data_IF_010352400127
#
_entry.id   IF_010352400127
#
_cell.length_a   1.000
_cell.length_b   1.000
_cell.length_c   1.000
_cell.angle_alpha   90.00
_cell.angle_beta   90.00
_cell.angle_gamma   90.00
#
_symmetry.space_group_name_H-M   'P 1'
#
loop_
_entity.id
_entity.type
_entity.pdbx_description
1 polymer ?
#
# COMPACT_ATOMS: atom_id res chain seq x y z
N UNK A 1 21.79 15.35 32.10
CA UNK A 1 22.86 14.32 31.28
C UNK A 1 22.41 13.68 30.31
N UNK A 2 22.45 14.52 28.61
CA UNK A 2 21.90 13.83 27.44
C UNK A 2 22.66 12.69 26.96
N UNK A 3 22.80 11.44 27.37
CA UNK A 3 23.93 10.77 27.02
C UNK A 3 23.39 9.44 26.30
N UNK A 4 21.77 8.96 27.00
CA UNK A 4 21.21 7.35 27.34
C UNK A 4 20.19 7.42 25.84
N UNK A 5 20.58 8.09 24.71
CA UNK A 5 19.47 7.50 23.61
C UNK A 5 20.04 6.96 21.97
N UNK A 6 21.33 7.49 21.75
CA UNK A 6 22.10 7.86 20.51
C UNK A 6 21.92 6.10 19.77
N UNK A 7 22.35 5.45 20.77
CA UNK A 7 22.40 3.84 20.18
C UNK A 7 21.55 2.86 19.66
N UNK A 8 20.73 3.58 20.35
CA UNK A 8 19.04 2.33 19.79
C UNK A 8 18.21 3.24 18.60
N UNK A 9 18.50 4.56 18.83
CA UNK A 9 17.88 5.40 17.63
C UNK A 9 18.70 5.13 16.56
N UNK A 10 19.84 4.62 16.29
CA UNK A 10 20.88 4.17 15.63
C UNK A 10 20.18 2.90 14.97
N UNK A 11 20.47 1.95 15.40
CA UNK A 11 19.84 0.74 15.74
C UNK A 11 18.60 0.48 14.89
N UNK A 12 17.42 1.17 15.47
CA UNK A 12 16.15 1.37 14.75
C UNK A 12 16.43 1.78 13.35
N UNK A 13 16.81 3.03 13.14
CA UNK A 13 17.48 3.24 11.39
C UNK A 13 18.17 2.32 10.64
N UNK A 14 18.88 1.87 11.23
CA UNK A 14 19.54 0.61 10.24
C UNK A 14 18.35 -0.24 9.56
N UNK A 15 18.06 -1.01 10.76
CA UNK A 15 16.63 -1.93 10.44
C UNK A 15 15.85 -1.37 9.42
N UNK A 16 15.33 -0.12 9.56
CA UNK A 16 14.75 0.79 8.64
C UNK A 16 15.20 0.99 7.26
N UNK A 17 16.28 1.00 7.21
CA UNK A 17 17.21 1.32 5.99
C UNK A 17 17.58 -0.37 5.54
N UNK A 18 17.51 -1.29 6.15
CA UNK A 18 17.50 -2.61 5.49
C UNK A 18 16.25 -3.24 5.22
N UNK A 19 15.13 -2.96 5.74
CA UNK A 19 13.75 -3.31 5.56
C UNK A 19 13.46 -2.46 3.99
N UNK A 20 13.75 -1.57 4.21
CA UNK A 20 13.34 -0.79 2.84
C UNK A 20 14.25 -1.35 1.88
N UNK A 21 15.68 -1.52 1.98
CA UNK A 21 16.34 -2.00 0.80
C UNK A 21 15.78 -3.67 0.29
N UNK A 22 15.57 -4.45 1.25
CA UNK A 22 14.68 -5.70 0.40
C UNK A 22 13.91 -5.56 0.22
N UNK A 23 13.03 -4.27 0.34
CA UNK A 23 11.70 -4.18 -0.06
C UNK A 23 12.15 -3.75 -1.70
N UNK A 24 12.87 -3.02 -1.81
CA UNK A 24 13.08 -2.58 -3.07
C UNK A 24 14.21 -3.44 -3.93
N UNK A 25 14.75 -4.49 -3.42
CA UNK A 25 15.16 -5.74 -3.96
C UNK A 25 13.71 -6.21 -4.69
N UNK A 26 13.13 -6.73 -3.56
CA UNK A 26 11.82 -7.76 -3.73
C UNK A 26 10.78 -7.45 -5.28
N UNK A 27 10.78 -5.63 -5.07
CA UNK A 27 9.92 -5.29 -6.27
C UNK A 27 10.89 -5.16 -7.58
N UNK A 28 11.93 -5.32 -7.48
CA UNK A 28 12.94 -5.26 -8.51
C UNK A 28 13.38 -6.80 -9.34
N UNK A 29 13.14 -8.12 -8.70
CA UNK A 29 13.13 -9.17 -8.78
C UNK A 29 11.99 -9.99 -9.06
N UNK A 30 10.61 -9.70 -8.40
CA UNK A 30 9.69 -9.86 -8.84
C UNK A 30 8.95 -10.44 -9.55
N UNK A 31 8.47 -11.84 -10.21
CA UNK A 31 7.31 -12.11 -10.98
C UNK A 31 6.63 -11.69 -11.45
N UNK A 32 5.74 -12.33 -10.51
CA UNK A 32 4.37 -11.85 -10.42
C UNK A 32 3.82 -10.65 -9.47
N UNK A 33 3.21 -10.31 -9.84
CA UNK A 33 2.99 -8.78 -9.35
C UNK A 33 1.99 -8.63 -8.06
N UNK A 34 1.27 -9.28 -8.34
CA UNK A 34 0.12 -9.27 -6.98
C UNK A 34 0.66 -10.02 -5.69
N UNK A 35 1.35 -11.24 -6.12
CA UNK A 35 2.18 -11.82 -4.96
C UNK A 35 3.40 -10.90 -4.32
N UNK A 36 4.32 -10.12 -5.09
CA UNK A 36 5.32 -9.22 -5.12
C UNK A 36 4.75 -7.88 -3.66
N UNK A 37 3.07 -7.73 -4.68
CA UNK A 37 3.07 -6.58 -3.81
C UNK A 37 2.46 -7.08 -2.27
N UNK A 38 2.00 -8.20 -2.39
CA UNK A 38 1.29 -8.73 -0.89
C UNK A 38 2.27 -8.71 -0.08
N UNK A 39 3.77 -9.24 -0.77
CA UNK A 39 5.04 -9.19 0.58
C UNK A 39 5.87 -8.18 0.52
N UNK A 40 5.38 -7.38 -0.10
CA UNK A 40 6.04 -5.54 0.16
C UNK A 40 5.32 -4.87 1.07
N UNK A 41 3.94 -5.28 0.73
CA UNK A 41 3.05 -4.45 1.63
C UNK A 41 3.03 -4.68 2.80
N UNK A 42 3.44 -6.30 3.01
CA UNK A 42 3.18 -6.85 5.01
C UNK A 42 4.85 -5.88 5.55
N UNK A 43 6.05 -5.61 4.66
CA UNK A 43 7.01 -5.24 4.87
C UNK A 43 6.85 -3.87 5.31
N UNK A 44 6.31 -3.48 4.18
CA UNK A 44 6.00 -1.55 4.64
C UNK A 44 5.11 -1.51 5.79
N UNK A 45 4.51 -2.24 6.56
CA UNK A 45 3.54 -2.09 7.74
C UNK A 45 4.38 -2.49 8.77
N UNK A 46 5.50 -3.41 8.73
CA UNK A 46 6.19 -3.55 9.59
C UNK A 46 7.22 -2.54 10.13
N UNK A 47 7.53 -1.28 9.12
CA UNK A 47 8.27 -0.28 9.11
C UNK A 47 7.87 0.62 9.21
N UNK A 48 6.46 1.04 9.32
CA UNK A 48 5.43 2.21 8.84
C UNK A 48 4.70 2.31 10.53
N UNK A 49 4.43 0.94 10.96
CA UNK A 49 3.64 0.98 12.23
C UNK A 49 2.13 0.70 11.77
N UNK A 50 2.16 0.59 10.42
CA UNK A 50 0.64 0.98 9.83
C UNK A 50 -0.26 -0.51 10.68
N UNK A 51 -1.96 -0.64 11.11
CA UNK A 51 -2.37 -1.73 10.90
C UNK A 51 -3.06 -2.65 9.89
N UNK A 52 -3.26 -1.83 9.09
CA UNK A 52 -4.11 -2.48 7.81
C UNK A 52 -3.12 -1.49 6.92
N UNK A 53 -3.63 -2.09 5.36
CA UNK A 53 -3.10 -1.43 4.33
C UNK A 53 -3.70 -2.03 3.15
N UNK A 54 -3.92 -1.69 1.84
CA UNK A 54 -4.58 -2.48 0.56
C UNK A 54 -3.51 -1.27 -1.01
N UNK A 55 -3.63 -1.85 -1.61
CA UNK A 55 -3.02 -1.41 -3.11
C UNK A 55 -4.74 -1.71 -3.98
N UNK A 56 -4.89 -0.88 -4.79
CA UNK A 56 -5.91 -0.83 -5.88
C UNK A 56 -4.64 -0.79 -7.15
N UNK A 57 -4.63 -1.10 -8.68
CA UNK A 57 -5.20 -0.98 -9.45
C UNK A 57 -6.17 -0.09 -10.42
N UNK A 58 -6.29 1.01 -10.98
CA UNK A 58 -6.77 1.76 -11.58
C UNK A 58 -6.89 1.72 -12.81
N UNK A 59 -7.43 1.49 -13.66
CA UNK A 59 -7.37 1.20 -15.40
C UNK A 59 -7.63 2.99 -15.92
N UNK A 60 -7.44 3.31 -17.01
CA UNK A 60 -7.45 4.68 -17.66
C UNK A 60 -9.01 4.47 -18.01
N UNK A 61 -10.18 3.33 -18.24
CA UNK A 61 -11.26 3.22 -18.42
C UNK A 61 -12.08 3.38 -16.83
N UNK A 62 -11.36 3.09 -15.59
CA UNK A 62 -12.36 3.63 -14.58
C UNK A 62 -12.38 2.19 -13.75
N UNK A 63 -11.79 0.68 -14.36
CA UNK A 63 -11.98 -0.36 -13.91
C UNK A 63 -10.84 -0.41 -12.56
N UNK A 64 -11.11 -1.09 -11.73
CA UNK A 64 -10.27 -1.06 -11.08
C UNK A 64 -10.03 -2.11 -10.29
N UNK A 65 -8.77 -3.02 -9.36
CA UNK A 65 -8.51 -4.30 -8.67
C UNK A 65 -7.85 -3.84 -7.45
N UNK A 66 -8.68 -4.83 -6.37
CA UNK A 66 -7.31 -5.08 -5.26
C UNK A 66 -6.26 -5.70 -5.65
N UNK A 67 -4.97 -5.22 -5.57
CA UNK A 67 -3.91 -6.40 -5.95
C UNK A 67 -3.26 -6.62 -4.46
N UNK A 68 -3.61 -5.97 -3.56
CA UNK A 68 -2.81 -6.12 -2.27
C UNK A 68 -3.84 -5.98 -1.12
N UNK A 69 -3.53 -6.64 -0.01
CA UNK A 69 -4.42 -6.32 1.21
C UNK A 69 -3.47 -6.82 2.58
N UNK A 70 -3.71 -5.97 3.42
CA UNK A 70 -2.95 -6.84 4.87
C UNK A 70 -3.63 -6.44 5.77
N UNK A 71 -4.17 -7.33 6.57
CA UNK A 71 -4.86 -7.19 7.99
C UNK A 71 -6.37 -6.36 7.50
N UNK A 72 -7.24 -6.40 6.71
CA UNK A 72 -8.49 -5.32 6.55
C UNK A 72 -9.01 -5.19 7.47
N UNK A 73 -9.67 -4.70 8.14
CA UNK A 73 -10.83 -4.03 9.22
C UNK A 73 -11.64 -5.02 8.86
N UNK A 74 -12.34 -5.52 9.95
CA UNK A 74 -13.43 -6.73 9.65
C UNK A 74 -14.69 -6.36 8.90
N UNK A 75 -15.09 -5.06 9.10
CA UNK A 75 -16.21 -4.57 7.82
C UNK A 75 -15.94 -4.88 6.76
N UNK A 76 -14.42 -4.48 6.36
CA UNK A 76 -14.46 -4.93 4.65
C UNK A 76 -13.61 -6.02 4.48
N UNK A 77 -13.26 -6.95 5.34
CA UNK A 77 -13.15 -8.10 4.99
C UNK A 77 -14.56 -9.27 4.68
N UNK A 78 -15.69 -8.78 5.48
CA UNK A 78 -17.15 -9.51 5.19
C UNK A 78 -17.15 -10.05 3.81
N UNK A 79 -17.85 -10.83 3.59
CA UNK A 79 -18.69 -11.42 2.27
C UNK A 79 -17.85 -11.45 0.97
N UNK A 80 -16.54 -11.92 1.49
CA UNK A 80 -14.93 -11.91 0.56
C UNK A 80 -14.78 -10.94 -0.32
N UNK A 81 -14.50 -9.82 1.12
CA UNK A 81 -14.07 -8.78 0.52
C UNK A 81 -15.09 -7.63 -0.21
N UNK A 82 -16.23 -8.13 -0.45
CA UNK A 82 -17.52 -7.60 -1.23
C UNK A 82 -17.49 -5.82 -1.56
N UNK A 83 -17.21 -5.17 -0.34
CA UNK A 83 -17.04 -3.60 0.00
C UNK A 83 -15.86 -3.07 -0.90
N UNK A 84 -14.89 -4.13 -1.22
CA UNK A 84 -13.65 -4.08 -1.72
C UNK A 84 -13.80 -4.17 -3.55
N UNK A 85 -14.52 -4.94 -3.81
CA UNK A 85 -14.40 -5.47 -5.41
C UNK A 85 -15.58 -4.65 -6.10
N UNK A 86 -17.07 -4.71 -5.43
CA UNK A 86 -17.81 -4.93 -5.99
C UNK A 86 -18.57 -3.32 -5.74
N UNK A 87 -18.38 -2.36 -4.98
CA UNK A 87 -19.65 -1.21 -4.56
C UNK A 87 -18.97 0.24 -4.79
N UNK A 88 -19.25 1.27 -4.41
CA UNK A 88 -19.11 2.31 -4.77
C UNK A 88 -18.00 2.71 -3.81
N UNK A 89 -16.96 2.55 -3.76
CA UNK A 89 -15.64 2.75 -3.00
C UNK A 89 -15.85 4.81 -3.22
N UNK A 90 -16.03 4.89 -2.17
CA UNK A 90 -15.82 6.37 -1.91
C UNK A 90 -13.93 6.88 -2.55
N UNK A 91 -13.11 6.20 -1.93
CA UNK A 91 -12.11 6.62 -2.06
C UNK A 91 -11.83 6.81 -3.47
N UNK A 92 -12.19 5.63 -4.32
CA UNK A 92 -12.07 5.62 -5.97
C UNK A 92 -12.66 5.98 -6.75
N UNK A 93 -13.62 6.72 -6.25
CA UNK A 93 -14.77 7.46 -6.85
C UNK A 93 -14.24 8.97 -6.51
N UNK A 94 -13.42 9.36 -5.99
CA UNK A 94 -13.00 10.58 -5.48
C UNK A 94 -11.46 10.71 -6.26
N UNK A 95 -10.93 9.92 -6.20
CA UNK A 95 -9.33 9.80 -7.13
C UNK A 95 -9.84 9.85 -9.20
N UNK A 96 -11.09 9.04 -9.57
CA UNK A 96 -11.69 8.87 -10.59
C UNK A 96 -11.93 10.26 -10.88
N UNK A 97 -12.80 11.07 -10.13
CA UNK A 97 -13.12 12.45 -10.13
C UNK A 97 -12.20 13.07 -10.39
N UNK A 98 -10.94 13.16 -9.74
CA UNK A 98 -9.63 14.24 -9.54
C UNK A 98 -9.14 13.69 -11.29
N UNK A 99 -8.85 12.24 -11.34
CA UNK A 99 -8.12 12.10 -12.87
C UNK A 99 -8.85 12.76 -13.78
N UNK A 100 -10.21 12.37 -13.92
CA UNK A 100 -10.89 13.47 -15.26
C UNK A 100 -10.92 14.67 -15.43
N UNK A 101 -11.02 15.16 -13.88
CA UNK A 101 -10.76 16.65 -13.97
C UNK A 101 -9.21 17.31 -14.76
N UNK A 102 -8.16 16.58 -14.39
CA UNK A 102 -6.89 16.33 -15.15
C UNK A 102 -6.88 16.24 -16.91
N UNK A 103 -8.02 15.07 -16.97
CA UNK A 103 -7.85 14.51 -18.63
C UNK A 103 -8.33 16.19 -19.39
N UNK A 104 -9.10 16.45 -19.09
CA UNK A 104 -9.88 18.02 -19.20
C UNK A 104 -9.24 19.13 -19.43
N UNK A 105 -7.91 19.23 -19.00
CA UNK A 105 -6.83 20.33 -19.17
C UNK A 105 -6.02 20.50 -20.24
N UNK A 106 -6.22 18.89 -21.13
CA UNK A 106 -5.26 18.56 -22.09
C UNK A 106 -5.89 18.37 -23.47
N UNK A 107 -6.70 18.75 -23.33
CA UNK A 107 -7.70 19.03 -24.51
C UNK A 107 -8.52 20.09 -24.56
#
# INVERSE_FOLDING_TARGET
MPGVNSMGEYQEKVETLKTLKEIAEKLNEGMEMKETLHEVLHMLMDVTGFHSAWIYFIEKDGSYELMAEVSLPEALAKHQKQLMCQNDCYCINRYKKRLAAISHQYY
#
